data_IF_681815575037
#
_entry.id   IF_681815575037
#
_cell.length_a   1.000
_cell.length_b   1.000
_cell.length_c   1.000
_cell.angle_alpha   90.00
_cell.angle_beta   90.00
_cell.angle_gamma   90.00
#
_symmetry.space_group_name_H-M   'P 1'
#
loop_
_entity.id
_entity.type
_entity.pdbx_description
1 polymer ?
#
# COMPACT_ATOMS: atom_id res chain seq x y z
N UNK A 1 39.71 -20.08 40.46
CA UNK A 1 38.78 -21.87 40.59
C UNK A 1 37.34 -21.73 39.68
N UNK A 2 37.36 -21.51 38.60
CA UNK A 2 36.07 -21.80 38.31
C UNK A 2 35.27 -23.13 37.88
N UNK A 3 34.05 -23.02 38.64
CA UNK A 3 33.43 -24.40 38.41
C UNK A 3 32.62 -24.44 37.17
N UNK A 4 32.56 -25.60 36.78
CA UNK A 4 32.15 -26.33 35.11
C UNK A 4 30.53 -26.10 35.71
N UNK A 5 29.48 -25.25 35.54
CA UNK A 5 28.16 -26.02 35.30
C UNK A 5 27.52 -27.56 34.57
N UNK A 6 27.68 -28.29 35.01
CA UNK A 6 27.40 -29.67 34.23
C UNK A 6 26.12 -29.37 33.72
N UNK A 7 25.54 -29.26 31.79
CA UNK A 7 24.75 -29.27 31.60
C UNK A 7 24.25 -30.58 31.51
N UNK A 8 23.10 -31.26 31.76
CA UNK A 8 22.32 -32.43 31.51
C UNK A 8 21.76 -32.30 30.04
N UNK A 9 21.81 -33.32 29.38
CA UNK A 9 21.62 -33.48 28.12
C UNK A 9 20.09 -34.57 28.42
N UNK A 10 19.12 -34.49 28.63
CA UNK A 10 17.97 -35.55 28.81
C UNK A 10 17.73 -36.33 27.20
N UNK A 11 18.20 -37.05 26.88
CA UNK A 11 18.53 -37.71 25.21
C UNK A 11 16.52 -38.05 24.77
N UNK A 12 15.70 -37.41 25.27
CA UNK A 12 14.23 -37.60 24.51
C UNK A 12 13.28 -36.46 24.62
N UNK A 13 14.07 -35.05 24.52
CA UNK A 13 13.04 -34.04 24.19
C UNK A 13 13.26 -33.81 22.74
N UNK A 14 12.41 -32.79 22.04
CA UNK A 14 12.51 -32.10 21.14
C UNK A 14 13.37 -31.14 21.12
N UNK A 15 14.46 -30.89 20.13
CA UNK A 15 15.56 -30.03 20.29
C UNK A 15 14.80 -28.74 20.11
N UNK A 16 14.47 -27.66 21.33
CA UNK A 16 13.41 -26.19 20.67
C UNK A 16 14.81 -26.03 19.98
N UNK A 17 13.97 -25.46 19.01
CA UNK A 17 15.17 -23.98 18.05
C UNK A 17 15.71 -23.38 19.06
N UNK A 18 16.93 -22.89 18.44
CA UNK A 18 18.02 -22.16 19.54
C UNK A 18 17.09 -20.57 19.76
N UNK A 19 16.90 -19.91 20.76
CA UNK A 19 15.74 -18.90 20.57
C UNK A 19 16.36 -17.56 19.80
N UNK A 20 15.31 -17.36 19.27
CA UNK A 20 15.90 -16.60 17.81
C UNK A 20 15.73 -15.34 19.29
N UNK A 21 17.40 -14.40 19.01
CA UNK A 21 17.37 -13.82 19.58
C UNK A 21 16.78 -12.18 18.70
N UNK A 22 16.18 -11.78 18.86
CA UNK A 22 15.40 -10.40 18.15
C UNK A 22 16.30 -9.19 19.01
N UNK A 23 16.24 -8.20 18.02
CA UNK A 23 17.15 -7.20 18.15
C UNK A 23 15.93 -6.38 19.53
N UNK A 24 16.51 -5.49 20.87
CA UNK A 24 15.85 -5.20 21.70
C UNK A 24 14.76 -3.73 20.59
N UNK A 25 13.85 -3.02 20.93
CA UNK A 25 12.65 -2.21 20.05
C UNK A 25 13.69 -1.43 20.48
N UNK A 26 13.23 -0.58 19.34
CA UNK A 26 13.73 0.72 18.87
C UNK A 26 13.64 1.85 20.15
N UNK A 27 14.66 2.30 21.28
CA UNK A 27 14.62 3.23 22.45
C UNK A 27 13.31 4.45 21.97
N UNK A 28 13.33 4.71 20.70
CA UNK A 28 12.22 5.86 20.38
C UNK A 28 11.19 5.61 20.34
N UNK A 29 10.83 4.39 21.44
CA UNK A 29 8.99 4.47 21.56
C UNK A 29 9.03 5.05 23.01
N UNK A 30 9.99 5.98 23.81
CA UNK A 30 9.66 6.31 25.16
C UNK A 30 10.28 8.21 24.54
N UNK A 31 9.36 8.65 23.52
CA UNK A 31 9.50 10.16 23.67
C UNK A 31 8.14 10.60 22.27
N UNK A 32 7.62 10.03 22.03
CA UNK A 32 6.86 10.56 21.14
C UNK A 32 6.08 11.82 22.01
N UNK A 33 6.45 12.67 21.21
CA UNK A 33 5.45 14.46 21.73
C UNK A 33 4.38 14.11 20.85
N UNK A 34 3.45 13.46 21.59
CA UNK A 34 2.18 14.13 20.53
C UNK A 34 1.83 15.54 20.33
N UNK A 35 1.57 15.89 19.26
CA UNK A 35 1.00 17.49 19.02
C UNK A 35 -0.13 18.09 19.45
N UNK A 36 -0.57 18.76 19.45
CA UNK A 36 -1.50 19.66 20.36
C UNK A 36 -2.52 18.33 19.99
N UNK A 37 -3.72 18.94 20.75
CA UNK A 37 -5.01 18.78 20.84
C UNK A 37 -5.71 19.06 19.25
N UNK A 38 -5.87 18.30 18.67
CA UNK A 38 -6.91 18.37 17.61
C UNK A 38 -8.33 18.32 17.76
N UNK A 39 -8.39 18.32 18.99
CA UNK A 39 -10.09 17.87 19.12
C UNK A 39 -10.97 18.89 18.78
N UNK A 40 -11.72 19.36 18.11
CA UNK A 40 -12.48 20.81 17.76
C UNK A 40 -13.54 21.26 18.81
N UNK A 41 -13.72 22.24 19.30
CA UNK A 41 -14.47 23.04 20.06
C UNK A 41 -16.07 22.35 19.71
N UNK A 42 -16.69 21.93 18.54
CA UNK A 42 -18.05 21.11 18.36
C UNK A 42 -17.91 20.14 18.91
N UNK A 43 -16.76 18.95 18.94
CA UNK A 43 -16.31 17.92 19.76
C UNK A 43 -16.41 17.59 20.92
N UNK A 44 -16.08 18.79 21.48
CA UNK A 44 -15.97 19.17 22.92
C UNK A 44 -17.44 19.14 23.85
N UNK A 45 -18.55 19.74 22.56
CA UNK A 45 -19.75 20.01 23.31
C UNK A 45 -20.78 18.85 23.24
N UNK A 46 -20.24 17.90 22.37
CA UNK A 46 -21.61 16.80 22.31
C UNK A 46 -20.94 15.30 23.27
N UNK A 47 -22.14 15.19 23.50
CA UNK A 47 -22.19 14.02 24.42
C UNK A 47 -21.47 12.54 23.79
N UNK A 48 -21.07 11.75 24.39
CA UNK A 48 -20.29 10.40 24.33
C UNK A 48 -21.01 10.05 22.99
N UNK A 49 -22.08 9.55 23.17
CA UNK A 49 -22.89 8.68 21.85
C UNK A 49 -23.09 9.69 20.73
N UNK A 50 -22.81 11.34 20.58
CA UNK A 50 -22.99 11.77 19.34
C UNK A 50 -21.51 11.99 18.83
N UNK A 51 -20.30 11.76 19.55
CA UNK A 51 -19.07 11.93 19.34
C UNK A 51 -18.70 10.87 18.85
N UNK A 52 -19.01 9.77 19.22
CA UNK A 52 -18.60 8.47 18.72
C UNK A 52 -19.84 8.18 16.98
N UNK A 53 -20.97 8.60 17.48
CA UNK A 53 -21.17 8.33 15.71
C UNK A 53 -21.16 9.11 14.61
N UNK A 54 -20.16 10.72 15.07
CA UNK A 54 -19.68 11.35 14.15
C UNK A 54 -18.62 10.70 13.85
N UNK A 55 -17.59 10.03 15.10
CA UNK A 55 -15.81 9.34 14.64
C UNK A 55 -16.71 8.22 13.69
N UNK A 56 -17.64 7.79 14.04
CA UNK A 56 -17.83 6.69 12.92
C UNK A 56 -18.51 6.67 11.65
N UNK A 57 -19.13 7.54 11.86
CA UNK A 57 -19.49 8.44 9.98
C UNK A 57 -18.21 9.06 9.07
N UNK A 58 -17.20 9.70 10.14
CA UNK A 58 -15.94 10.26 9.45
C UNK A 58 -14.80 9.04 9.77
N UNK A 59 -14.95 7.77 9.64
CA UNK A 59 -14.27 6.66 9.73
C UNK A 59 -15.42 5.93 8.52
N UNK A 60 -15.85 6.36 8.10
CA UNK A 60 -17.33 5.45 7.19
C UNK A 60 -17.63 3.97 7.74
N UNK A 61 -17.65 3.60 8.94
CA UNK A 61 -17.77 1.87 9.51
C UNK A 61 -19.06 1.85 9.07
N UNK A 62 -20.08 2.53 9.04
CA UNK A 62 -21.56 2.33 8.62
C UNK A 62 -22.16 2.23 7.24
N UNK A 63 -21.04 2.36 6.22
CA UNK A 63 -21.18 2.69 4.67
C UNK A 63 -20.39 1.46 4.35
N UNK A 64 -21.68 0.70 3.54
CA UNK A 64 -21.25 -0.50 2.84
C UNK A 64 -20.53 -0.53 1.61
N UNK A 65 -19.28 -1.42 2.31
CA UNK A 65 -18.45 -1.10 0.78
C UNK A 65 -18.96 -1.39 -0.59
N UNK A 66 -18.12 -0.83 -1.50
CA UNK A 66 -18.61 -0.74 -2.66
C UNK A 66 -19.04 -2.36 -3.44
N UNK A 67 -17.85 -3.04 -2.83
CA UNK A 67 -17.91 -4.41 -2.62
C UNK A 67 -19.43 -5.11 -2.75
N UNK A 68 -19.82 -4.94 -1.29
CA UNK A 68 -21.09 -5.11 -0.53
C UNK A 68 -21.92 -4.53 -1.64
N UNK A 69 -22.17 -3.27 -1.87
CA UNK A 69 -22.93 -2.78 -2.53
C UNK A 69 -23.71 -3.45 -3.94
N UNK A 70 -22.51 -4.14 -4.60
CA UNK A 70 -22.56 -4.81 -5.58
C UNK A 70 -23.30 -5.96 -5.36
N UNK A 71 -22.90 -6.29 -3.96
CA UNK A 71 -23.57 -7.81 -3.95
C UNK A 71 -25.01 -8.16 -3.13
N UNK A 72 -25.23 -6.78 -2.71
CA UNK A 72 -26.64 -6.10 -2.52
C UNK A 72 -27.90 -6.10 -3.33
N UNK A 73 -27.32 -6.06 -4.71
CA UNK A 73 -27.95 -5.34 -5.75
C UNK A 73 -28.98 -7.08 -6.01
N UNK A 74 -30.01 -6.17 -6.65
CA UNK A 74 -31.34 -7.40 -6.57
C UNK A 74 -30.90 -7.86 -8.28
N UNK A 75 -30.30 -9.26 -8.10
CA UNK A 75 -30.14 -9.92 -9.30
C UNK A 75 -31.31 -10.00 -10.23
N UNK A 76 -32.67 -9.23 -10.11
CA UNK A 76 -33.55 -9.73 -10.86
C UNK A 76 -33.29 -8.01 -11.49
N UNK A 77 -33.63 -7.55 -13.13
CA UNK A 77 -33.64 -6.43 -13.73
C UNK A 77 -35.16 -5.99 -13.73
N UNK A 78 -35.08 -4.95 -12.63
CA UNK A 78 -36.51 -4.33 -12.55
C UNK A 78 -36.56 -3.04 -13.27
N UNK A 79 -37.54 -2.57 -13.89
CA UNK A 79 -39.23 -3.30 -13.88
C UNK A 79 -38.99 -4.45 -15.55
N UNK A 80 -39.77 -5.56 -15.12
CA UNK A 80 -39.89 -6.41 -16.68
C UNK A 80 -40.39 -5.65 -17.89
N UNK A 81 -39.66 -5.49 -18.60
CA UNK A 81 -39.91 -4.98 -19.86
C UNK A 81 -41.67 -5.20 -20.43
N UNK A 82 -42.37 -4.42 -20.89
CA UNK A 82 -43.81 -4.25 -21.28
C UNK A 82 -44.33 -4.42 -22.85
N UNK A 83 -43.51 -3.88 -23.24
CA UNK A 83 -43.24 -4.42 -25.07
C UNK A 83 -41.85 -4.69 -25.17
N UNK A 84 -42.22 -5.30 -26.44
CA UNK A 84 -41.41 -6.14 -27.30
C UNK A 84 -40.45 -5.50 -27.95
N UNK A 85 -40.03 -4.17 -27.81
CA UNK A 85 -39.21 -3.05 -28.27
C UNK A 85 -38.02 -3.11 -27.25
N UNK A 86 -38.84 -2.50 -25.73
CA UNK A 86 -38.48 -3.04 -25.00
C UNK A 86 -37.62 -3.83 -24.30
N UNK A 87 -37.98 -5.33 -24.43
CA UNK A 87 -37.14 -6.58 -24.14
C UNK A 87 -36.07 -6.55 -25.08
N UNK A 88 -35.73 -6.10 -26.51
CA UNK A 88 -35.21 -6.64 -27.15
C UNK A 88 -33.84 -5.50 -26.52
N UNK A 89 -34.10 -4.45 -26.43
CA UNK A 89 -33.02 -3.18 -25.91
C UNK A 89 -32.24 -3.70 -24.31
N UNK A 90 -33.00 -4.38 -23.67
CA UNK A 90 -32.82 -5.13 -22.05
C UNK A 90 -32.14 -6.09 -22.66
N UNK A 91 -32.30 -6.87 -23.48
CA UNK A 91 -32.13 -8.11 -23.62
C UNK A 91 -30.27 -7.49 -24.20
N UNK A 92 -30.08 -6.76 -25.25
CA UNK A 92 -28.90 -6.29 -25.82
C UNK A 92 -27.89 -5.90 -24.79
N UNK A 93 -28.58 -4.87 -24.04
CA UNK A 93 -27.65 -4.90 -22.34
C UNK A 93 -27.39 -5.96 -21.45
N UNK A 94 -28.15 -6.53 -21.52
CA UNK A 94 -28.42 -8.11 -20.51
C UNK A 94 -26.49 -8.90 -21.28
N UNK A 95 -27.13 -9.16 -22.54
CA UNK A 95 -26.01 -9.72 -23.05
C UNK A 95 -24.84 -9.00 -23.34
N UNK A 96 -24.34 -8.01 -23.37
CA UNK A 96 -23.59 -6.66 -23.37
C UNK A 96 -22.43 -7.13 -21.97
N UNK A 97 -23.63 -6.56 -20.88
CA UNK A 97 -22.68 -6.87 -19.19
C UNK A 97 -22.19 -8.27 -18.94
N UNK A 98 -23.43 -9.18 -19.64
CA UNK A 98 -22.70 -10.72 -19.45
C UNK A 98 -21.25 -11.07 -20.27
N UNK A 99 -21.01 -10.64 -21.15
CA UNK A 99 -19.47 -10.96 -22.21
C UNK A 99 -18.72 -10.02 -21.13
N UNK A 100 -19.14 -8.36 -20.89
CA UNK A 100 -17.71 -7.88 -20.28
C UNK A 100 -17.53 -8.47 -19.01
N UNK A 101 -18.29 -9.20 -17.99
CA UNK A 101 -18.19 -9.71 -17.21
C UNK A 101 -17.35 -11.09 -17.78
N UNK A 102 -17.41 -11.81 -18.19
CA UNK A 102 -16.95 -12.89 -18.90
C UNK A 102 -15.32 -13.00 -18.73
N UNK A 103 -15.36 -11.71 -19.64
CA UNK A 103 -13.92 -11.06 -20.42
C UNK A 103 -13.25 -10.72 -19.18
N UNK A 104 -13.88 -9.96 -18.00
CA UNK A 104 -13.59 -9.75 -16.68
C UNK A 104 -12.31 -11.07 -15.82
N UNK A 105 -13.88 -12.22 -16.01
CA UNK A 105 -13.35 -13.32 -15.52
C UNK A 105 -12.29 -14.08 -15.83
N UNK A 106 -12.37 -14.20 -17.40
CA UNK A 106 -10.68 -14.58 -18.04
C UNK A 106 -9.63 -13.41 -17.95
N UNK A 107 -9.40 -12.38 -18.08
CA UNK A 107 -8.10 -11.63 -17.65
C UNK A 107 -7.97 -12.01 -15.99
N UNK A 108 -8.84 -12.13 -14.92
CA UNK A 108 -8.74 -12.12 -13.98
C UNK A 108 -7.88 -13.64 -13.46
N UNK A 109 -8.31 -14.68 -14.30
CA UNK A 109 -7.97 -16.17 -14.60
C UNK A 109 -6.48 -15.60 -15.12
N UNK A 110 -6.25 -15.38 -16.08
CA UNK A 110 -4.84 -14.77 -16.40
C UNK A 110 -4.11 -14.29 -15.54
N UNK A 111 -4.74 -12.96 -14.76
CA UNK A 111 -3.41 -12.43 -13.68
C UNK A 111 -3.58 -13.52 -12.72
N UNK A 112 -4.30 -14.52 -12.05
CA UNK A 112 -4.09 -15.51 -11.19
C UNK A 112 -3.10 -15.95 -11.54
N UNK A 113 -2.94 -16.77 -12.38
CA UNK A 113 -2.14 -17.83 -13.12
C UNK A 113 -0.75 -16.94 -13.54
N UNK A 114 -0.33 -15.55 -13.75
CA UNK A 114 0.66 -15.14 -13.92
C UNK A 114 0.91 -15.02 -12.65
N UNK A 115 0.15 -14.52 -11.57
CA UNK A 115 0.94 -14.20 -9.91
C UNK A 115 1.14 -15.42 -9.48
N UNK A 116 0.82 -16.80 -9.44
CA UNK A 116 1.31 -18.19 -9.54
C UNK A 116 2.70 -18.41 -9.63
N UNK A 117 3.14 -18.40 -11.11
CA UNK A 117 4.11 -18.43 -11.87
C UNK A 117 4.79 -17.13 -11.62
N UNK A 118 4.83 -16.31 -11.00
CA UNK A 118 6.15 -15.48 -10.43
C UNK A 118 6.24 -15.67 -9.20
N UNK A 119 4.91 -16.45 -7.89
CA UNK A 119 5.75 -17.10 -6.62
C UNK A 119 6.66 -17.65 -6.84
N UNK A 120 6.48 -19.05 -7.90
CA UNK A 120 7.46 -20.31 -8.24
C UNK A 120 8.86 -20.21 -8.58
N UNK A 121 9.54 -18.70 -9.30
CA UNK A 121 10.51 -18.35 -9.69
C UNK A 121 11.63 -18.07 -8.53
N UNK A 122 10.83 -17.88 -7.03
CA UNK A 122 11.74 -17.83 -6.04
C UNK A 122 11.55 -19.27 -5.34
N UNK A 123 11.24 -20.14 -5.72
CA UNK A 123 11.43 -21.55 -4.88
C UNK A 123 12.17 -22.45 -5.52
N UNK A 124 12.50 -22.39 -7.37
CA UNK A 124 13.33 -23.18 -8.52
C UNK A 124 14.81 -23.11 -7.56
N UNK A 125 15.27 -23.90 -7.07
CA UNK A 125 16.58 -24.28 -6.57
C UNK A 125 17.14 -24.17 -8.09
N UNK A 126 18.30 -23.58 -8.41
CA UNK A 126 18.91 -23.21 -9.87
C UNK A 126 19.75 -25.04 -10.11
N UNK A 127 19.07 -25.68 -11.16
CA UNK A 127 19.63 -26.41 -10.73
C UNK A 127 21.38 -26.88 -11.49
N UNK A 128 21.84 -25.56 -11.60
CA UNK A 128 23.06 -25.65 -11.65
C UNK A 128 23.92 -25.28 -10.60
N UNK A 129 25.02 -25.38 -10.21
CA UNK A 129 26.02 -24.59 -9.15
C UNK A 129 26.90 -23.62 -9.85
N UNK A 130 27.27 -23.36 -11.05
CA UNK A 130 27.66 -22.42 -11.52
C UNK A 130 26.92 -21.03 -11.69
N UNK A 131 27.69 -20.23 -11.14
CA UNK A 131 26.91 -19.05 -10.94
C UNK A 131 27.12 -18.31 -12.34
N UNK A 132 28.15 -18.45 -13.00
CA UNK A 132 28.26 -17.49 -14.65
C UNK A 132 26.92 -18.20 -15.60
N UNK A 133 26.37 -19.59 -15.17
CA UNK A 133 25.37 -20.49 -15.61
C UNK A 133 23.68 -19.28 -15.28
N UNK A 134 23.62 -19.71 -13.74
CA UNK A 134 22.93 -18.71 -13.71
C UNK A 134 22.70 -17.62 -13.62
N UNK A 135 23.60 -16.70 -14.09
CA UNK A 135 23.41 -15.10 -14.38
C UNK A 135 23.19 -15.24 -15.70
N UNK A 136 23.72 -15.67 -16.72
CA UNK A 136 23.41 -16.01 -18.07
C UNK A 136 21.65 -16.12 -17.78
N UNK A 137 21.47 -17.40 -17.41
CA UNK A 137 19.62 -17.87 -17.44
C UNK A 137 19.40 -16.79 -17.08
N UNK A 138 18.83 -16.05 -15.96
CA UNK A 138 18.45 -14.97 -15.28
C UNK A 138 18.72 -13.66 -16.71
N UNK A 139 19.26 -13.43 -16.80
CA UNK A 139 19.79 -12.55 -18.20
C UNK A 139 18.86 -12.86 -19.37
N UNK A 140 19.16 -13.84 -19.82
CA UNK A 140 18.12 -14.51 -21.03
C UNK A 140 16.46 -14.85 -21.09
N UNK A 141 16.04 -15.08 -19.68
CA UNK A 141 14.22 -15.66 -19.44
C UNK A 141 13.81 -14.05 -19.22
N UNK A 142 14.14 -12.84 -19.51
CA UNK A 142 13.22 -11.53 -20.13
C UNK A 142 12.94 -11.88 -21.42
N UNK A 143 11.87 -12.40 -21.08
CA UNK A 143 10.52 -12.85 -22.57
C UNK A 143 10.39 -11.13 -22.70
N UNK A 144 10.91 -10.85 -24.25
CA UNK A 144 10.37 -9.58 -24.87
C UNK A 144 9.34 -9.02 -24.26
N UNK A 145 9.16 -7.52 -24.02
CA UNK A 145 7.78 -7.05 -23.62
C UNK A 145 7.30 -6.63 -25.26
N UNK A 146 5.90 -6.73 -25.56
CA UNK A 146 5.95 -6.00 -27.03
C UNK A 146 5.46 -4.29 -26.67
N UNK A 147 6.44 -4.13 -28.13
CA UNK A 147 6.92 -3.11 -28.06
C UNK A 147 5.88 -2.02 -28.07
N UNK A 148 5.42 -0.91 -26.92
CA UNK A 148 4.86 0.22 -27.34
C UNK A 148 4.67 1.06 -25.75
N UNK A 149 6.05 2.10 -25.87
CA UNK A 149 5.88 3.56 -24.94
C UNK A 149 5.91 3.14 -23.49
N UNK A 150 6.90 3.49 -23.45
CA UNK A 150 7.57 3.85 -21.72
C UNK A 150 6.79 4.95 -21.16
N UNK A 151 5.64 4.03 -20.36
CA UNK A 151 5.56 5.08 -18.82
C UNK A 151 5.95 4.01 -17.67
N UNK A 152 6.99 4.44 -16.62
CA UNK A 152 7.57 4.04 -15.44
C UNK A 152 6.38 3.57 -14.87
N UNK A 153 6.54 2.41 -13.96
CA UNK A 153 5.33 2.45 -12.70
C UNK A 153 5.95 2.96 -11.62
N UNK A 154 5.39 3.65 -11.13
CA UNK A 154 5.51 4.21 -9.63
C UNK A 154 4.88 3.67 -9.07
N UNK A 155 5.92 2.76 -7.98
CA UNK A 155 5.28 1.63 -6.71
C UNK A 155 5.59 2.64 -5.64
N UNK A 156 4.42 2.82 -4.59
CA UNK A 156 4.65 3.55 -3.37
C UNK A 156 5.65 3.78 -2.35
N UNK A 157 6.41 2.75 -2.21
CA UNK A 157 7.59 2.26 -1.71
C UNK A 157 9.25 2.87 -2.28
N UNK A 158 9.58 3.51 -2.64
CA UNK A 158 10.83 4.04 -3.36
C UNK A 158 11.47 5.37 -1.99
N UNK A 159 12.16 5.38 -1.34
CA UNK A 159 12.38 6.55 -1.18
C UNK A 159 13.20 7.44 -1.95
N UNK A 160 12.57 8.39 -2.50
CA UNK A 160 13.25 9.62 -3.32
C UNK A 160 14.46 10.02 -2.30
N UNK A 161 15.68 9.41 -2.69
CA UNK A 161 16.80 10.45 -2.99
C UNK A 161 17.31 11.28 -3.38
N UNK A 162 17.40 12.53 -3.24
CA UNK A 162 17.82 13.35 -4.75
C UNK A 162 19.48 13.17 -5.06
N UNK A 163 20.01 13.40 -6.21
CA UNK A 163 21.21 13.08 -6.62
C UNK A 163 22.00 14.06 -6.39
N UNK A 164 23.26 13.40 -5.44
CA UNK A 164 24.24 14.46 -4.78
C UNK A 164 25.93 14.75 -5.89
N UNK A 165 25.23 15.86 -6.17
CA UNK A 165 25.90 16.56 -7.71
C UNK A 165 27.43 16.63 -6.97
N UNK A 166 28.44 16.31 -7.08
CA UNK A 166 30.12 16.67 -6.58
C UNK A 166 30.04 18.28 -7.70
N UNK A 167 30.76 19.37 -6.82
CA UNK A 167 31.23 20.09 -7.60
C UNK A 167 32.32 21.33 -6.40
N UNK A 168 33.31 21.21 -6.94
CA UNK A 168 34.22 21.83 -6.07
C UNK A 168 34.12 23.42 -6.33
N UNK A 169 34.63 24.53 -4.92
CA UNK A 169 35.14 25.57 -5.07
C UNK A 169 34.65 26.69 -5.18
N UNK A 170 34.40 27.50 -4.46
CA UNK A 170 34.55 28.58 -4.48
C UNK A 170 34.54 29.34 -3.49
N UNK A 171 35.14 30.41 -3.06
CA UNK A 171 34.70 31.47 -1.88
C UNK A 171 34.05 32.65 -2.44
N UNK A 172 32.79 33.31 -1.84
CA UNK A 172 32.94 34.51 -1.44
C UNK A 172 31.61 35.33 -1.16
N UNK A 173 31.91 36.29 0.82
CA UNK A 173 31.28 36.98 1.32
C UNK A 173 30.41 37.82 0.14
N UNK A 174 29.06 37.69 0.51
CA UNK A 174 28.31 39.19 0.69
C UNK A 174 26.79 39.00 1.51
N UNK A 175 26.31 39.43 2.86
CA UNK A 175 25.47 40.92 3.23
C UNK A 175 24.07 40.65 2.58
N UNK A 176 22.97 40.39 3.74
CA UNK A 176 21.89 41.23 4.05
C UNK A 176 20.99 40.46 4.04
N UNK A 177 20.60 41.04 5.42
CA UNK A 177 19.21 40.84 6.07
C UNK A 177 17.86 41.77 5.00
N UNK A 178 16.50 41.57 4.77
CA UNK A 178 16.11 42.64 4.05
C UNK A 178 14.93 42.07 5.60
N UNK A 179 14.23 43.24 6.53
CA UNK A 179 13.81 42.80 7.38
C UNK A 179 12.29 44.15 7.27
N UNK A 180 11.13 43.29 6.73
CA UNK A 180 9.91 43.48 6.69
C UNK A 180 9.20 44.94 7.41
N UNK A 181 9.42 46.04 7.50
CA UNK A 181 8.49 46.37 8.51
C UNK A 181 6.98 47.30 8.01
N UNK A 182 6.39 46.87 8.83
CA UNK A 182 4.93 47.14 8.65
C UNK A 182 4.97 48.84 8.40
N UNK A 183 4.10 49.59 7.50
CA UNK A 183 3.51 50.85 7.87
C UNK A 183 1.93 50.82 7.63
N UNK A 184 1.90 51.51 9.27
CA UNK A 184 0.11 51.72 9.21
C UNK A 184 0.23 53.15 10.61
N UNK A 185 0.48 54.32 10.01
CA UNK A 185 -0.68 55.42 9.76
C UNK A 185 -0.93 56.19 11.37
N UNK A 186 -0.70 56.91 11.56
CA UNK A 186 -0.71 57.97 12.71
C UNK A 186 -2.41 58.72 12.37
N UNK A 187 -3.10 59.18 13.23
CA UNK A 187 -4.15 60.79 13.18
C UNK A 187 -5.48 59.88 13.02
N UNK A 188 -5.96 60.62 14.34
CA UNK A 188 -6.66 61.39 14.78
C UNK A 188 -7.45 61.28 15.87
N UNK A 189 -7.20 61.98 17.28
CA UNK A 189 -8.43 62.88 18.05
C UNK A 189 -7.67 63.80 18.71
#
# INVERSE_FOLDING_TARGET
MPQATHQFFHAGQPQYAPPVLRAPSPSSSIGTAYGPDETSLEDRDLGQEAFERRCEDRLRLRQPRPEEIRANEDPLIRPRPKTAPEEKVMFEVVMKRLRDRVKQLEDDELFEQMLLRGTQVGLEQPSSDDIDGIMRSLMSTSVAPPSTNSLIPTTPWSPTLPPIAGSTGDSTTATTGKRNARKAKSRKA
#
